data_IF_121687838085
#
_entry.id   IF_121687838085
#
_cell.length_a   1.000
_cell.length_b   1.000
_cell.length_c   1.000
_cell.angle_alpha   90.00
_cell.angle_beta   90.00
_cell.angle_gamma   90.00
#
_symmetry.space_group_name_H-M   'P 1'
#
loop_
_entity.id
_entity.type
_entity.pdbx_description
1 polymer ?
2 non-polymer ?
3 non-polymer ?
4 water ?
#
# COMPACT_ATOMS: atom_id res chain seq x y z
N UNK A 1 9.57 14.17 10.01
CA UNK A 1 8.92 14.49 11.29
C UNK A 1 8.55 13.20 12.02
N UNK A 2 8.41 13.28 13.33
CA UNK A 2 8.17 12.07 14.12
C UNK A 2 6.99 12.31 15.06
N UNK A 3 6.25 11.26 15.29
CA UNK A 3 5.17 11.27 16.26
C UNK A 3 5.27 9.96 17.04
N UNK A 4 4.98 9.94 18.33
CA UNK A 4 5.01 8.69 19.08
C UNK A 4 3.60 8.29 19.42
N UNK A 5 3.23 7.05 19.13
CA UNK A 5 1.93 6.51 19.40
C UNK A 5 1.72 6.20 20.89
N UNK A 6 0.47 5.91 21.28
CA UNK A 6 0.23 5.63 22.69
C UNK A 6 1.08 4.48 23.23
N UNK A 7 1.39 3.53 22.40
CA UNK A 7 2.20 2.37 22.82
C UNK A 7 3.68 2.65 22.73
N UNK A 8 4.13 3.87 22.42
CA UNK A 8 5.58 4.12 22.44
C UNK A 8 6.33 3.98 21.14
N UNK A 9 5.66 3.50 20.10
CA UNK A 9 6.18 3.33 18.76
C UNK A 9 6.42 4.69 18.11
N UNK A 10 7.61 4.89 17.55
CA UNK A 10 7.86 6.21 16.94
C UNK A 10 7.58 6.11 15.44
N UNK A 11 6.61 6.87 14.97
CA UNK A 11 6.30 6.87 13.55
C UNK A 11 6.94 8.07 12.86
N UNK A 12 7.73 7.83 11.83
CA UNK A 12 8.30 8.87 10.98
C UNK A 12 7.28 9.19 9.87
N UNK A 13 7.13 10.47 9.58
CA UNK A 13 6.26 10.89 8.47
C UNK A 13 6.72 12.18 7.79
N UNK A 14 6.33 12.30 6.52
CA UNK A 14 6.65 13.46 5.68
C UNK A 14 5.37 14.27 5.51
N UNK A 15 5.55 15.60 5.42
CA UNK A 15 4.34 16.46 5.37
C UNK A 15 4.77 17.69 4.54
N UNK A 16 4.34 17.72 3.31
CA UNK A 16 4.78 18.77 2.37
C UNK A 16 3.58 19.56 1.83
N UNK A 17 3.74 20.86 1.63
CA UNK A 17 2.66 21.60 0.93
C UNK A 17 1.56 22.08 1.80
N UNK A 18 0.48 22.62 1.22
CA UNK A 18 -0.66 23.11 1.99
C UNK A 18 -1.90 22.86 1.10
N UNK A 19 -3.05 22.84 1.74
CA UNK A 19 -4.30 22.59 0.98
C UNK A 19 -4.95 21.33 1.59
N UNK A 20 -5.82 20.74 0.81
CA UNK A 20 -6.51 19.53 1.30
C UNK A 20 -5.46 18.44 1.48
N UNK A 21 -5.55 17.71 2.59
CA UNK A 21 -4.57 16.67 2.87
C UNK A 21 -4.80 15.36 2.14
N UNK A 22 -3.72 14.84 1.58
CA UNK A 22 -3.72 13.56 0.90
C UNK A 22 -2.72 12.68 1.67
N UNK A 23 -3.22 11.57 2.20
CA UNK A 23 -2.33 10.74 3.02
C UNK A 23 -2.01 9.49 2.17
N UNK A 24 -0.71 9.14 2.13
CA UNK A 24 -0.34 7.98 1.30
C UNK A 24 0.17 6.90 2.24
N UNK A 25 -0.21 5.66 1.97
CA UNK A 25 0.21 4.53 2.82
C UNK A 25 0.96 3.55 1.94
N UNK A 26 2.29 3.33 2.16
CA UNK A 26 3.10 2.55 1.25
C UNK A 26 2.97 1.01 1.31
N UNK A 27 3.58 0.42 0.30
CA UNK A 27 3.57 -1.02 0.13
C UNK A 27 4.66 -1.73 0.91
N UNK A 28 4.66 -3.05 0.89
CA UNK A 28 5.75 -3.86 1.52
C UNK A 28 6.84 -4.16 0.57
N UNK A 29 8.12 -4.27 0.99
CA UNK A 29 8.60 -3.90 2.29
C UNK A 29 9.19 -2.46 2.19
N UNK A 30 8.43 -1.53 1.60
CA UNK A 30 8.99 -0.23 1.30
C UNK A 30 8.83 0.77 2.43
N UNK A 31 8.80 2.07 2.07
CA UNK A 31 8.45 3.08 3.06
C UNK A 31 7.91 4.32 2.31
N UNK A 32 7.71 5.40 3.03
CA UNK A 32 7.10 6.62 2.44
C UNK A 32 7.87 7.06 1.20
N UNK A 33 9.17 6.76 1.09
CA UNK A 33 9.91 7.18 -0.08
C UNK A 33 9.29 6.69 -1.37
N UNK A 34 8.71 5.50 -1.40
CA UNK A 34 8.16 4.95 -2.63
C UNK A 34 7.02 5.82 -3.21
N UNK A 35 6.43 6.68 -2.41
CA UNK A 35 5.33 7.49 -2.97
C UNK A 35 5.81 8.84 -3.49
N UNK A 36 7.10 9.17 -3.40
CA UNK A 36 7.54 10.52 -3.72
C UNK A 36 7.07 11.09 -5.08
N UNK A 37 6.88 10.27 -6.10
CA UNK A 37 6.50 10.90 -7.40
C UNK A 37 5.04 11.38 -7.40
N UNK A 38 4.16 10.63 -6.71
CA UNK A 38 2.75 11.10 -6.65
C UNK A 38 2.69 12.27 -5.69
N UNK A 39 3.52 12.26 -4.62
CA UNK A 39 3.52 13.35 -3.63
C UNK A 39 4.05 14.69 -4.25
N UNK A 40 5.13 14.61 -5.01
CA UNK A 40 5.63 15.89 -5.57
C UNK A 40 4.61 16.49 -6.57
N UNK A 41 4.02 15.58 -7.33
CA UNK A 41 3.02 16.01 -8.35
C UNK A 41 1.86 16.67 -7.67
N UNK A 42 1.23 15.98 -6.69
CA UNK A 42 0.03 16.53 -6.07
C UNK A 42 0.30 17.73 -5.20
N UNK A 43 1.45 17.81 -4.53
CA UNK A 43 1.71 19.02 -3.71
C UNK A 43 1.86 20.22 -4.68
N UNK A 44 2.43 19.97 -5.84
CA UNK A 44 2.62 21.08 -6.78
C UNK A 44 1.26 21.54 -7.30
N UNK A 45 0.25 20.67 -7.20
CA UNK A 45 -1.06 21.03 -7.73
C UNK A 45 -1.92 21.68 -6.67
N UNK A 46 -1.37 21.99 -5.50
CA UNK A 46 -2.14 22.70 -4.50
C UNK A 46 -2.70 21.80 -3.41
N UNK A 47 -2.12 20.62 -3.18
CA UNK A 47 -2.57 19.79 -2.08
C UNK A 47 -1.43 19.65 -1.04
N UNK A 48 -1.80 19.26 0.16
CA UNK A 48 -0.87 18.93 1.22
C UNK A 48 -0.67 17.42 1.13
N UNK A 49 0.56 16.97 1.12
CA UNK A 49 0.79 15.51 0.96
C UNK A 49 1.51 14.96 2.21
N UNK A 50 0.94 13.92 2.79
CA UNK A 50 1.45 13.33 4.05
C UNK A 50 1.77 11.86 3.79
N UNK A 51 2.95 11.36 4.20
CA UNK A 51 3.18 9.91 3.96
C UNK A 51 3.98 9.38 5.16
N UNK A 52 3.43 8.42 5.89
CA UNK A 52 4.20 7.96 7.06
C UNK A 52 4.88 6.64 6.79
N UNK A 53 5.90 6.33 7.62
CA UNK A 53 6.57 5.01 7.49
C UNK A 53 5.81 4.05 8.43
N UNK A 54 5.35 2.94 7.90
CA UNK A 54 4.63 1.96 8.72
C UNK A 54 5.55 1.53 9.88
N UNK A 55 4.96 1.11 11.00
CA UNK A 55 5.91 0.60 12.03
C UNK A 55 6.79 -0.49 11.45
N UNK A 56 8.07 -0.43 11.81
CA UNK A 56 9.14 -1.32 11.44
C UNK A 56 9.64 -1.14 10.02
N UNK A 57 9.19 -0.05 9.36
CA UNK A 57 9.65 0.23 8.00
C UNK A 57 10.34 1.62 8.00
N UNK A 58 11.23 1.86 7.04
CA UNK A 58 11.87 3.14 6.86
C UNK A 58 12.47 3.65 8.17
N UNK A 59 12.07 4.88 8.51
CA UNK A 59 12.60 5.53 9.69
C UNK A 59 11.82 5.31 10.95
N UNK A 60 10.68 4.61 10.88
CA UNK A 60 9.93 4.41 12.12
C UNK A 60 10.72 3.39 12.99
N UNK A 61 10.39 3.40 14.27
CA UNK A 61 11.01 2.41 15.17
C UNK A 61 10.54 1.00 14.75
N UNK A 62 11.18 -0.01 15.29
CA UNK A 62 10.90 -1.39 14.86
C UNK A 62 10.48 -2.33 15.95
N UNK A 63 9.26 -2.22 16.37
CA UNK A 63 8.77 -3.02 17.49
C UNK A 63 8.74 -4.48 17.14
N UNK A 64 9.11 -5.32 18.12
CA UNK A 64 9.03 -6.76 17.96
C UNK A 64 7.58 -7.18 17.76
N UNK A 65 6.62 -6.43 18.32
CA UNK A 65 5.23 -6.82 18.31
C UNK A 65 4.27 -5.85 17.58
N UNK A 66 3.04 -6.30 17.38
CA UNK A 66 2.06 -5.40 16.77
C UNK A 66 2.31 -5.25 15.29
N UNK A 67 2.90 -6.25 14.64
CA UNK A 67 3.10 -6.15 13.18
C UNK A 67 1.89 -6.83 12.55
N UNK A 68 0.76 -6.13 12.58
CA UNK A 68 -0.46 -6.72 12.01
C UNK A 68 -1.37 -5.56 11.53
N UNK A 69 -2.41 -5.85 10.78
CA UNK A 69 -3.20 -4.76 10.17
C UNK A 69 -4.00 -3.97 11.17
N UNK A 70 -4.54 -4.58 12.22
CA UNK A 70 -5.26 -3.77 13.24
C UNK A 70 -4.35 -2.67 13.80
N UNK A 71 -3.09 -3.04 14.11
CA UNK A 71 -2.14 -2.09 14.66
C UNK A 71 -1.76 -1.08 13.60
N UNK A 72 -1.43 -1.52 12.40
CA UNK A 72 -1.10 -0.58 11.31
C UNK A 72 -2.21 0.48 11.21
N UNK A 73 -3.43 0.00 11.21
CA UNK A 73 -4.59 0.86 11.08
C UNK A 73 -4.67 1.85 12.24
N UNK A 74 -4.42 1.39 13.48
CA UNK A 74 -4.53 2.21 14.66
C UNK A 74 -3.38 3.23 14.71
N UNK A 75 -2.19 2.86 14.22
CA UNK A 75 -1.08 3.79 14.16
C UNK A 75 -1.46 4.90 13.17
N UNK A 76 -2.03 4.54 12.02
CA UNK A 76 -2.45 5.56 11.04
C UNK A 76 -3.54 6.45 11.68
N UNK A 77 -4.41 5.83 12.47
CA UNK A 77 -5.50 6.62 13.08
C UNK A 77 -4.87 7.67 13.98
N UNK A 78 -3.83 7.27 14.73
CA UNK A 78 -3.20 8.20 15.65
C UNK A 78 -2.44 9.31 14.93
N UNK A 79 -1.89 9.04 13.77
CA UNK A 79 -1.18 10.07 12.99
C UNK A 79 -2.22 11.11 12.49
N UNK A 80 -3.31 10.59 11.94
CA UNK A 80 -4.40 11.45 11.41
C UNK A 80 -4.93 12.31 12.57
N UNK A 81 -5.19 11.71 13.71
CA UNK A 81 -5.73 12.47 14.85
C UNK A 81 -4.70 13.46 15.36
N UNK A 82 -3.44 13.03 15.37
CA UNK A 82 -2.38 13.94 15.84
C UNK A 82 -2.34 15.16 14.93
N UNK A 83 -2.48 14.98 13.62
CA UNK A 83 -2.42 16.11 12.70
C UNK A 83 -3.78 16.82 12.62
N UNK A 84 -4.78 16.24 13.25
CA UNK A 84 -6.14 16.79 13.19
C UNK A 84 -6.61 16.99 11.76
N UNK A 85 -6.40 15.93 10.96
CA UNK A 85 -6.78 16.08 9.53
C UNK A 85 -8.28 16.04 9.38
N UNK A 86 -8.74 16.81 8.38
CA UNK A 86 -10.16 16.81 8.07
C UNK A 86 -10.27 16.73 6.54
N UNK A 87 -11.29 16.03 6.08
CA UNK A 87 -11.53 15.92 4.63
C UNK A 87 -10.33 15.36 3.88
N UNK A 88 -9.69 14.36 4.50
CA UNK A 88 -8.49 13.76 3.91
C UNK A 88 -8.79 12.72 2.82
N UNK A 89 -7.85 12.62 1.88
CA UNK A 89 -7.94 11.59 0.83
C UNK A 89 -6.84 10.60 1.22
N UNK A 90 -7.27 9.34 1.49
CA UNK A 90 -6.31 8.31 1.82
C UNK A 90 -6.02 7.38 0.64
N UNK A 91 -4.78 7.35 0.19
CA UNK A 91 -4.33 6.46 -0.89
C UNK A 91 -3.40 5.39 -0.34
N UNK A 92 -3.73 4.10 -0.61
CA UNK A 92 -2.88 3.02 -0.10
C UNK A 92 -2.38 2.24 -1.29
N UNK A 93 -1.09 1.90 -1.37
CA UNK A 93 -0.60 1.07 -2.46
C UNK A 93 -0.31 -0.34 -1.87
N UNK A 94 -0.87 -1.39 -2.45
CA UNK A 94 -0.60 -2.78 -2.09
C UNK A 94 -0.93 -3.05 -0.67
N UNK A 95 0.08 -3.45 0.16
CA UNK A 95 -0.24 -3.60 1.59
C UNK A 95 -0.83 -2.32 2.14
N UNK A 96 -0.43 -1.14 1.64
CA UNK A 96 -0.99 0.07 2.30
C UNK A 96 -2.47 0.23 1.96
N UNK A 97 -2.95 -0.39 0.86
CA UNK A 97 -4.39 -0.34 0.57
C UNK A 97 -5.12 -1.14 1.65
N UNK A 98 -4.54 -2.19 2.16
CA UNK A 98 -5.11 -2.99 3.29
C UNK A 98 -5.14 -2.12 4.51
N UNK A 99 -4.03 -1.37 4.75
CA UNK A 99 -3.98 -0.46 5.88
C UNK A 99 -5.13 0.55 5.85
N UNK A 100 -5.32 1.25 4.71
CA UNK A 100 -6.39 2.21 4.58
C UNK A 100 -7.75 1.53 4.85
N UNK A 101 -7.92 0.36 4.25
CA UNK A 101 -9.23 -0.32 4.43
C UNK A 101 -9.51 -0.62 5.89
N UNK A 102 -8.49 -1.12 6.59
CA UNK A 102 -8.66 -1.50 8.01
C UNK A 102 -8.82 -0.25 8.83
N UNK A 103 -8.15 0.84 8.45
CA UNK A 103 -8.34 2.09 9.21
C UNK A 103 -9.80 2.49 9.18
N UNK A 104 -10.36 2.46 7.96
CA UNK A 104 -11.78 2.84 7.78
C UNK A 104 -12.70 1.87 8.50
N UNK A 105 -12.43 0.58 8.36
CA UNK A 105 -13.29 -0.41 9.04
C UNK A 105 -13.23 -0.20 10.56
N UNK A 106 -12.10 0.19 11.14
CA UNK A 106 -12.03 0.29 12.60
C UNK A 106 -12.43 1.68 13.08
N UNK A 107 -12.28 2.72 12.25
CA UNK A 107 -12.41 4.08 12.73
C UNK A 107 -13.42 4.89 11.93
N UNK A 108 -13.90 4.39 10.79
CA UNK A 108 -14.94 5.13 10.11
C UNK A 108 -14.34 6.27 9.26
N UNK A 109 -15.27 7.04 8.66
CA UNK A 109 -14.76 8.07 7.71
C UNK A 109 -15.06 9.49 8.14
N UNK A 110 -15.22 9.73 9.47
CA UNK A 110 -15.45 11.16 9.77
C UNK A 110 -14.32 12.05 9.26
N UNK A 111 -13.05 11.59 9.18
CA UNK A 111 -12.00 12.49 8.73
C UNK A 111 -11.58 12.28 7.28
N UNK A 112 -12.33 11.41 6.61
CA UNK A 112 -11.97 11.02 5.24
C UNK A 112 -12.97 11.54 4.21
N UNK A 113 -12.50 12.26 3.23
CA UNK A 113 -13.33 12.69 2.11
C UNK A 113 -13.39 11.59 1.05
N UNK A 114 -12.26 10.91 0.76
CA UNK A 114 -12.18 9.91 -0.28
C UNK A 114 -11.10 8.86 -0.01
N UNK A 115 -11.09 7.73 -0.77
CA UNK A 115 -10.03 6.74 -0.51
C UNK A 115 -9.60 6.18 -1.85
N UNK A 116 -8.43 5.56 -1.90
CA UNK A 116 -7.99 4.95 -3.14
C UNK A 116 -7.14 3.73 -2.77
N UNK A 117 -7.38 2.71 -3.57
CA UNK A 117 -6.77 1.41 -3.39
C UNK A 117 -5.99 1.17 -4.68
N UNK A 118 -4.68 1.28 -4.62
CA UNK A 118 -3.82 1.19 -5.78
C UNK A 118 -3.04 -0.10 -5.76
N UNK A 119 -3.22 -1.00 -6.74
CA UNK A 119 -2.55 -2.30 -6.74
C UNK A 119 -2.67 -2.96 -5.36
N UNK A 120 -3.83 -2.77 -4.74
CA UNK A 120 -4.02 -3.15 -3.33
C UNK A 120 -4.47 -4.55 -2.96
N UNK A 121 -4.03 -4.95 -1.75
CA UNK A 121 -4.37 -6.32 -1.28
C UNK A 121 -5.79 -6.68 -1.02
N UNK A 122 -6.73 -5.81 -0.64
CA UNK A 122 -8.12 -6.24 -0.41
C UNK A 122 -8.72 -6.79 -1.67
N UNK A 123 -9.73 -7.67 -1.53
CA UNK A 123 -10.27 -8.07 -0.25
C UNK A 123 -9.47 -9.10 0.54
N UNK A 124 -8.94 -10.09 -0.18
CA UNK A 124 -8.22 -11.18 0.51
C UNK A 124 -7.37 -11.91 -0.49
N UNK A 125 -6.05 -12.00 -0.23
CA UNK A 125 -5.16 -12.67 -1.20
C UNK A 125 -5.18 -14.20 -1.13
N UNK A 126 -5.36 -14.66 0.11
CA UNK A 126 -5.16 -16.11 0.35
C UNK A 126 -6.28 -16.98 -0.24
N UNK A 127 -5.92 -18.10 -0.82
CA UNK A 127 -6.90 -19.06 -1.32
C UNK A 127 -7.57 -19.74 -0.14
N UNK A 128 -8.90 -19.66 -0.08
CA UNK A 128 -9.67 -20.30 0.98
C UNK A 128 -10.99 -20.86 0.35
N UNK A 129 -11.85 -21.48 1.19
CA UNK A 129 -13.05 -22.05 0.58
C UNK A 129 -13.93 -20.89 0.11
N UNK A 130 -13.89 -19.78 0.83
CA UNK A 130 -14.73 -18.64 0.44
C UNK A 130 -14.07 -17.81 -0.65
N UNK A 131 -12.74 -17.91 -0.79
CA UNK A 131 -11.98 -17.21 -1.83
C UNK A 131 -11.17 -18.14 -2.69
N UNK A 132 -11.81 -19.03 -3.45
CA UNK A 132 -11.14 -20.04 -4.24
C UNK A 132 -10.23 -19.55 -5.32
N UNK A 133 -10.35 -18.31 -5.79
CA UNK A 133 -9.45 -17.77 -6.78
C UNK A 133 -8.18 -17.12 -6.16
N UNK A 134 -7.99 -17.21 -4.85
CA UNK A 134 -6.82 -16.56 -4.21
C UNK A 134 -5.55 -17.38 -4.46
N UNK A 135 -4.43 -16.93 -3.88
CA UNK A 135 -3.17 -17.66 -4.00
C UNK A 135 -3.04 -18.62 -2.84
N UNK A 136 -2.48 -19.82 -3.11
CA UNK A 136 -2.24 -20.82 -2.11
C UNK A 136 -1.25 -20.40 -1.02
N UNK A 137 -1.46 -20.88 0.18
CA UNK A 137 -0.57 -20.55 1.27
C UNK A 137 0.91 -20.82 0.93
N UNK A 138 1.16 -21.83 0.10
CA UNK A 138 2.56 -22.16 -0.20
C UNK A 138 3.30 -20.95 -0.77
N UNK A 139 2.58 -20.08 -1.50
CA UNK A 139 3.19 -18.89 -2.09
C UNK A 139 3.73 -17.98 -0.98
N UNK A 140 2.91 -17.73 0.03
CA UNK A 140 3.36 -16.87 1.13
C UNK A 140 4.40 -17.56 1.98
N UNK A 141 4.27 -18.90 2.14
CA UNK A 141 5.33 -19.60 2.87
C UNK A 141 6.68 -19.44 2.17
N UNK A 142 6.65 -19.49 0.85
CA UNK A 142 7.83 -19.29 0.04
C UNK A 142 8.52 -17.94 0.31
N UNK A 143 7.68 -16.90 0.43
CA UNK A 143 8.19 -15.56 0.73
C UNK A 143 8.73 -15.45 2.13
N UNK A 144 8.11 -16.11 3.13
CA UNK A 144 8.68 -16.10 4.47
C UNK A 144 10.03 -16.87 4.47
N UNK A 145 10.01 -18.02 3.78
CA UNK A 145 11.24 -18.83 3.75
C UNK A 145 12.39 -18.09 3.10
N UNK A 146 12.16 -17.38 1.98
CA UNK A 146 13.22 -16.61 1.35
C UNK A 146 13.59 -15.41 2.24
N UNK A 147 12.69 -14.80 2.95
CA UNK A 147 12.92 -13.71 3.88
C UNK A 147 13.91 -14.21 4.94
N UNK A 148 13.63 -15.43 5.48
CA UNK A 148 14.62 -15.88 6.50
C UNK A 148 15.95 -16.28 5.88
N UNK A 149 15.99 -16.87 4.69
CA UNK A 149 17.26 -17.33 4.13
C UNK A 149 18.14 -16.17 3.70
N UNK A 150 17.54 -15.23 2.96
CA UNK A 150 18.37 -14.11 2.38
C UNK A 150 17.37 -13.04 1.89
N UNK A 151 16.93 -12.18 2.79
CA UNK A 151 15.92 -11.19 2.40
C UNK A 151 16.52 -10.16 1.45
N UNK A 152 17.81 -9.84 1.58
CA UNK A 152 18.42 -8.87 0.67
C UNK A 152 18.36 -9.41 -0.74
N UNK A 153 18.62 -10.71 -0.94
CA UNK A 153 18.46 -11.30 -2.26
C UNK A 153 16.97 -11.39 -2.74
N UNK A 154 16.11 -11.75 -1.82
CA UNK A 154 14.67 -11.82 -2.13
C UNK A 154 14.23 -10.49 -2.72
N UNK A 155 14.60 -9.39 -2.06
CA UNK A 155 14.17 -8.06 -2.55
C UNK A 155 14.73 -7.85 -3.93
N UNK A 156 16.02 -8.13 -4.15
CA UNK A 156 16.57 -8.01 -5.50
C UNK A 156 15.78 -8.91 -6.49
N UNK A 157 15.40 -10.13 -6.11
CA UNK A 157 14.71 -11.02 -7.03
C UNK A 157 13.27 -10.48 -7.32
N UNK A 158 12.57 -10.07 -6.30
CA UNK A 158 11.21 -9.54 -6.50
C UNK A 158 11.27 -8.35 -7.50
N UNK A 159 12.17 -7.41 -7.18
CA UNK A 159 12.17 -6.20 -8.07
C UNK A 159 12.67 -6.55 -9.44
N UNK A 160 13.60 -7.51 -9.56
CA UNK A 160 14.14 -7.84 -10.83
C UNK A 160 13.16 -8.67 -11.65
N UNK A 161 12.20 -9.33 -11.00
CA UNK A 161 11.35 -10.22 -11.83
C UNK A 161 9.88 -9.80 -11.81
N UNK A 162 9.07 -10.24 -10.88
CA UNK A 162 7.65 -9.91 -10.91
C UNK A 162 7.20 -8.50 -10.60
N UNK A 163 7.87 -7.79 -9.68
CA UNK A 163 7.28 -6.55 -9.15
C UNK A 163 7.03 -5.43 -10.16
N UNK A 164 7.94 -5.29 -11.13
CA UNK A 164 7.80 -4.27 -12.15
C UNK A 164 7.64 -4.86 -13.55
N UNK A 165 7.40 -6.16 -13.60
CA UNK A 165 7.14 -6.87 -14.86
C UNK A 165 8.40 -6.94 -15.74
N UNK A 166 9.59 -6.75 -15.16
CA UNK A 166 10.83 -6.89 -15.92
C UNK A 166 11.06 -8.31 -16.42
N UNK A 167 10.40 -9.31 -15.83
CA UNK A 167 10.49 -10.69 -16.34
C UNK A 167 9.58 -10.96 -17.55
N UNK A 168 8.77 -10.00 -18.01
CA UNK A 168 7.88 -10.25 -19.15
C UNK A 168 8.66 -10.33 -20.43
N UNK A 169 8.11 -11.01 -21.43
CA UNK A 169 8.82 -11.16 -22.70
C UNK A 169 9.12 -9.80 -23.29
N UNK A 170 10.38 -9.59 -23.66
CA UNK A 170 10.74 -8.31 -24.27
C UNK A 170 11.14 -7.24 -23.29
N UNK A 171 10.97 -7.51 -21.98
CA UNK A 171 11.35 -6.55 -20.96
C UNK A 171 12.72 -6.87 -20.37
N UNK A 172 13.32 -5.84 -19.76
CA UNK A 172 14.60 -5.99 -19.10
C UNK A 172 14.66 -5.06 -17.88
N UNK A 173 15.30 -5.54 -16.81
CA UNK A 173 15.40 -4.76 -15.59
C UNK A 173 16.27 -3.54 -15.78
N UNK A 174 16.00 -2.58 -14.88
CA UNK A 174 16.80 -1.36 -14.82
C UNK A 174 17.19 -1.19 -13.36
N UNK A 175 18.48 -0.94 -13.18
CA UNK A 175 19.11 -0.97 -11.86
C UNK A 175 18.61 0.05 -10.90
N UNK A 176 18.23 1.26 -11.35
CA UNK A 176 17.73 2.24 -10.42
C UNK A 176 16.45 1.69 -9.77
N UNK A 177 15.54 1.13 -10.53
CA UNK A 177 14.30 0.61 -9.89
C UNK A 177 14.58 -0.64 -9.05
N UNK A 178 15.48 -1.51 -9.44
CA UNK A 178 15.77 -2.68 -8.57
C UNK A 178 16.37 -2.25 -7.25
N UNK A 179 17.44 -1.39 -7.36
CA UNK A 179 18.14 -1.06 -6.11
C UNK A 179 17.37 -0.17 -5.19
N UNK A 180 16.48 0.74 -5.70
CA UNK A 180 15.72 1.55 -4.78
C UNK A 180 14.72 0.68 -4.01
N UNK A 181 14.09 -0.27 -4.68
CA UNK A 181 13.21 -1.23 -4.00
C UNK A 181 14.04 -1.97 -2.94
N UNK A 182 15.21 -2.47 -3.32
CA UNK A 182 16.02 -3.25 -2.34
C UNK A 182 16.37 -2.38 -1.14
N UNK A 183 16.80 -1.13 -1.42
CA UNK A 183 17.28 -0.21 -0.40
C UNK A 183 16.24 0.10 0.64
N UNK A 184 14.99 0.36 0.20
CA UNK A 184 13.93 0.61 1.18
C UNK A 184 13.69 -0.70 2.01
N UNK A 185 13.66 -1.79 1.29
CA UNK A 185 13.45 -3.08 1.95
C UNK A 185 14.47 -3.33 3.06
N UNK A 186 15.73 -2.99 2.86
CA UNK A 186 16.76 -3.18 3.91
C UNK A 186 16.65 -2.21 5.04
N UNK A 187 15.92 -1.08 4.95
CA UNK A 187 15.69 -0.22 6.11
C UNK A 187 14.65 -0.81 7.04
N UNK A 188 13.71 -1.63 6.52
CA UNK A 188 12.69 -2.20 7.37
C UNK A 188 13.33 -3.18 8.39
N UNK A 189 12.66 -3.38 9.52
CA UNK A 189 13.12 -4.43 10.46
C UNK A 189 12.80 -5.81 9.86
N UNK A 190 13.70 -6.77 10.14
CA UNK A 190 13.48 -8.15 9.63
C UNK A 190 12.22 -8.71 10.24
N UNK A 191 12.05 -8.61 11.56
CA UNK A 191 10.82 -9.14 12.17
C UNK A 191 9.59 -8.44 11.56
N UNK A 192 9.66 -7.13 11.48
CA UNK A 192 8.47 -6.37 10.97
C UNK A 192 8.12 -6.75 9.55
N UNK A 193 9.05 -6.83 8.64
CA UNK A 193 8.80 -7.24 7.26
C UNK A 193 8.30 -8.69 7.19
N UNK A 194 8.90 -9.56 7.99
CA UNK A 194 8.47 -10.98 8.03
C UNK A 194 7.04 -11.16 8.47
N UNK A 195 6.70 -10.55 9.61
CA UNK A 195 5.33 -10.68 10.13
C UNK A 195 4.33 -10.02 9.19
N UNK A 196 4.82 -9.03 8.43
CA UNK A 196 3.83 -8.34 7.56
C UNK A 196 3.33 -9.24 6.45
N UNK A 197 4.10 -10.26 6.06
CA UNK A 197 3.68 -11.14 4.97
C UNK A 197 2.31 -11.77 5.26
N UNK A 198 2.14 -12.37 6.45
CA UNK A 198 0.84 -12.89 6.88
C UNK A 198 -0.16 -11.72 6.94
N UNK A 199 0.23 -10.55 7.51
CA UNK A 199 -0.77 -9.48 7.57
C UNK A 199 -1.27 -9.02 6.18
N UNK A 200 -0.47 -9.00 5.16
CA UNK A 200 -0.99 -8.52 3.86
C UNK A 200 -1.72 -9.62 3.11
N UNK A 201 -1.36 -10.89 3.37
CA UNK A 201 -1.94 -11.96 2.56
C UNK A 201 -3.10 -12.70 3.22
N UNK A 202 -3.29 -12.67 4.51
CA UNK A 202 -4.26 -13.49 5.20
C UNK A 202 -5.39 -12.64 5.79
N UNK A 203 -5.13 -11.31 5.94
CA UNK A 203 -6.16 -10.45 6.51
C UNK A 203 -7.31 -10.34 5.48
N UNK A 204 -8.53 -10.59 5.96
CA UNK A 204 -9.67 -10.46 5.00
C UNK A 204 -10.33 -9.11 5.25
N UNK A 205 -10.20 -8.19 4.30
CA UNK A 205 -10.73 -6.84 4.45
C UNK A 205 -12.16 -6.72 3.90
N UNK A 206 -12.81 -7.87 3.66
CA UNK A 206 -14.14 -7.84 3.02
C UNK A 206 -15.09 -6.96 3.80
N UNK A 207 -15.14 -7.15 5.10
CA UNK A 207 -16.08 -6.35 5.90
C UNK A 207 -15.67 -4.89 5.94
N UNK A 208 -14.35 -4.63 5.97
CA UNK A 208 -13.90 -3.24 5.94
C UNK A 208 -14.39 -2.55 4.67
N UNK A 209 -14.25 -3.23 3.52
CA UNK A 209 -14.65 -2.58 2.27
C UNK A 209 -16.15 -2.29 2.24
N UNK A 210 -16.96 -3.15 2.86
CA UNK A 210 -18.41 -2.84 2.85
C UNK A 210 -18.72 -1.65 3.76
N UNK A 211 -17.82 -1.22 4.64
CA UNK A 211 -18.09 -0.05 5.47
C UNK A 211 -17.58 1.25 4.84
N UNK A 212 -16.92 1.16 3.69
CA UNK A 212 -16.41 2.36 3.02
C UNK A 212 -17.59 3.11 2.40
N UNK A 213 -17.89 4.28 2.91
CA UNK A 213 -19.04 5.05 2.42
C UNK A 213 -18.62 6.37 1.82
N UNK A 214 -17.41 6.41 1.22
CA UNK A 214 -16.92 7.59 0.52
C UNK A 214 -16.40 7.24 -0.86
N UNK A 215 -16.33 8.18 -1.80
CA UNK A 215 -15.89 7.94 -3.12
C UNK A 215 -14.53 7.22 -3.00
N UNK A 216 -14.40 6.18 -3.81
CA UNK A 216 -13.20 5.35 -3.76
C UNK A 216 -12.72 5.05 -5.16
N UNK A 217 -11.42 5.29 -5.37
CA UNK A 217 -10.78 4.94 -6.65
C UNK A 217 -10.04 3.61 -6.43
N UNK A 218 -10.16 2.67 -7.41
CA UNK A 218 -9.40 1.43 -7.34
C UNK A 218 -8.60 1.42 -8.61
N UNK A 219 -7.24 1.23 -8.52
CA UNK A 219 -6.43 1.23 -9.73
C UNK A 219 -5.67 -0.13 -9.70
N UNK A 220 -5.61 -0.85 -10.82
CA UNK A 220 -4.91 -2.12 -10.75
C UNK A 220 -4.42 -2.48 -12.14
N UNK A 221 -3.22 -3.06 -12.19
CA UNK A 221 -2.74 -3.52 -13.53
C UNK A 221 -3.32 -4.97 -13.73
N UNK A 222 -3.68 -5.26 -14.96
CA UNK A 222 -4.16 -6.64 -15.18
C UNK A 222 -3.01 -7.61 -15.50
N UNK A 223 -1.77 -7.19 -15.35
CA UNK A 223 -0.65 -8.13 -15.47
C UNK A 223 0.08 -8.14 -14.13
N UNK A 224 -0.64 -7.77 -13.07
CA UNK A 224 0.01 -7.70 -11.75
C UNK A 224 0.28 -9.14 -11.31
N UNK A 225 1.57 -9.45 -11.13
CA UNK A 225 1.94 -10.83 -10.79
C UNK A 225 2.03 -11.03 -9.30
N UNK A 226 2.04 -9.94 -8.53
CA UNK A 226 2.23 -9.98 -7.10
C UNK A 226 0.90 -10.01 -6.36
N UNK A 227 -0.03 -9.15 -6.87
CA UNK A 227 -1.39 -9.15 -6.25
C UNK A 227 -2.34 -9.38 -7.43
N UNK A 228 -2.69 -10.61 -7.76
CA UNK A 228 -3.52 -10.94 -8.92
C UNK A 228 -4.81 -10.09 -8.89
N UNK A 229 -5.11 -9.44 -10.00
CA UNK A 229 -6.21 -8.49 -10.15
C UNK A 229 -7.61 -9.04 -9.92
N UNK A 230 -7.88 -10.31 -10.29
CA UNK A 230 -9.31 -10.73 -10.10
C UNK A 230 -9.70 -10.80 -8.64
N UNK A 231 -8.82 -11.36 -7.77
CA UNK A 231 -9.13 -11.51 -6.36
C UNK A 231 -8.76 -10.24 -5.58
N UNK A 232 -8.37 -9.14 -6.27
CA UNK A 232 -8.02 -7.92 -5.54
C UNK A 232 -8.78 -6.72 -6.15
N UNK A 233 -8.15 -5.95 -7.04
CA UNK A 233 -8.80 -4.76 -7.61
C UNK A 233 -10.20 -4.97 -8.13
N UNK A 234 -10.44 -6.01 -8.93
CA UNK A 234 -11.84 -6.19 -9.46
C UNK A 234 -12.78 -6.47 -8.32
N UNK A 235 -12.37 -7.37 -7.40
CA UNK A 235 -13.20 -7.76 -6.27
C UNK A 235 -13.43 -6.62 -5.29
N UNK A 236 -12.45 -5.74 -5.07
CA UNK A 236 -12.62 -4.57 -4.23
C UNK A 236 -13.65 -3.64 -4.87
N UNK A 237 -13.44 -3.38 -6.15
CA UNK A 237 -14.31 -2.44 -6.85
C UNK A 237 -15.78 -2.92 -6.78
N UNK A 238 -15.94 -4.23 -6.94
CA UNK A 238 -17.31 -4.78 -6.76
C UNK A 238 -17.82 -4.57 -5.34
N UNK A 239 -17.04 -4.79 -4.28
CA UNK A 239 -17.52 -4.63 -2.93
C UNK A 239 -17.72 -3.19 -2.46
N UNK A 240 -16.89 -2.26 -2.94
CA UNK A 240 -16.99 -0.89 -2.45
C UNK A 240 -18.14 -0.21 -3.22
N UNK A 241 -19.11 0.21 -2.46
CA UNK A 241 -20.26 0.93 -3.08
C UNK A 241 -19.86 2.19 -3.81
N UNK A 242 -20.22 2.25 -5.08
CA UNK A 242 -19.92 3.48 -5.85
C UNK A 242 -18.48 3.66 -6.27
N UNK A 243 -17.63 2.66 -6.02
CA UNK A 243 -16.23 2.80 -6.42
C UNK A 243 -16.01 2.88 -7.91
N UNK A 244 -14.90 3.56 -8.30
CA UNK A 244 -14.45 3.64 -9.67
C UNK A 244 -13.20 2.78 -9.88
N UNK A 245 -13.16 1.93 -10.89
CA UNK A 245 -11.95 1.10 -11.09
C UNK A 245 -11.34 1.47 -12.44
N UNK A 246 -10.02 1.66 -12.47
CA UNK A 246 -9.27 1.85 -13.71
C UNK A 246 -8.33 0.66 -13.82
N UNK A 247 -8.49 -0.07 -14.91
CA UNK A 247 -7.60 -1.24 -15.11
C UNK A 247 -6.51 -0.84 -16.07
N UNK A 248 -5.23 -0.86 -15.68
CA UNK A 248 -4.14 -0.49 -16.58
C UNK A 248 -3.76 -1.73 -17.39
N UNK A 249 -4.00 -1.70 -18.69
CA UNK A 249 -3.75 -2.91 -19.50
C UNK A 249 -2.26 -3.29 -19.58
N UNK A 250 -2.01 -4.55 -19.27
CA UNK A 250 -0.62 -5.05 -19.29
C UNK A 250 0.26 -4.49 -18.18
N UNK A 251 -0.24 -3.72 -17.25
CA UNK A 251 0.60 -3.08 -16.24
C UNK A 251 0.95 -4.06 -15.10
N UNK A 252 2.13 -3.88 -14.54
CA UNK A 252 2.62 -4.74 -13.46
C UNK A 252 2.21 -4.15 -12.13
N UNK A 253 2.63 -4.80 -11.04
CA UNK A 253 2.29 -4.33 -9.73
C UNK A 253 2.83 -2.91 -9.42
N UNK A 254 4.09 -2.65 -9.77
CA UNK A 254 4.70 -1.35 -9.33
C UNK A 254 4.36 -0.24 -10.31
N UNK A 255 3.04 -0.01 -10.54
CA UNK A 255 2.66 0.96 -11.56
C UNK A 255 2.81 2.41 -11.10
N UNK A 256 3.11 2.62 -9.84
CA UNK A 256 3.40 3.94 -9.31
C UNK A 256 4.67 4.45 -10.02
N UNK A 257 5.44 3.46 -10.52
CA UNK A 257 6.71 3.83 -11.16
C UNK A 257 6.69 3.56 -12.64
N UNK A 258 6.04 2.45 -13.08
CA UNK A 258 6.01 2.13 -14.51
C UNK A 258 4.93 2.92 -15.26
N UNK A 259 3.89 3.36 -14.58
CA UNK A 259 2.82 4.15 -15.21
C UNK A 259 2.62 5.38 -14.37
N UNK A 260 3.77 6.01 -14.00
CA UNK A 260 3.79 7.13 -13.10
C UNK A 260 2.91 8.32 -13.52
N UNK A 261 3.14 8.85 -14.71
CA UNK A 261 2.40 10.07 -15.07
C UNK A 261 0.89 9.73 -15.24
N UNK A 262 0.61 8.52 -15.67
CA UNK A 262 -0.83 8.10 -15.85
C UNK A 262 -1.50 8.06 -14.49
N UNK A 263 -0.83 7.41 -13.52
CA UNK A 263 -1.35 7.35 -12.18
C UNK A 263 -1.48 8.76 -11.57
N UNK A 264 -0.43 9.61 -11.73
CA UNK A 264 -0.52 10.94 -11.20
C UNK A 264 -1.82 11.65 -11.66
N UNK A 265 -2.04 11.63 -12.95
CA UNK A 265 -3.23 12.28 -13.58
C UNK A 265 -4.52 11.61 -13.05
N UNK A 266 -4.58 10.29 -12.97
CA UNK A 266 -5.79 9.65 -12.39
C UNK A 266 -6.04 10.04 -10.95
N UNK A 267 -4.98 10.14 -10.10
CA UNK A 267 -5.21 10.55 -8.73
C UNK A 267 -5.75 12.00 -8.66
N UNK A 268 -5.13 12.86 -9.48
CA UNK A 268 -5.62 14.26 -9.42
C UNK A 268 -7.08 14.38 -9.89
N UNK A 269 -7.38 13.70 -11.00
CA UNK A 269 -8.81 13.80 -11.46
C UNK A 269 -9.79 13.26 -10.44
N UNK A 270 -9.39 12.20 -9.74
CA UNK A 270 -10.23 11.59 -8.74
C UNK A 270 -10.47 12.55 -7.58
N UNK A 271 -9.39 13.20 -7.13
CA UNK A 271 -9.50 14.17 -6.06
C UNK A 271 -10.41 15.34 -6.48
N UNK A 272 -10.25 15.79 -7.70
CA UNK A 272 -11.07 16.95 -8.13
C UNK A 272 -12.53 16.59 -8.34
N UNK A 273 -12.89 15.33 -8.38
CA UNK A 273 -14.22 14.80 -8.57
C UNK A 273 -15.16 15.07 -7.41
#
# INVERSE_FOLDING_TARGET
TTFTTRDGTQIYYKDWGSGQPIVFSHGWPLNADSWESQMIFLAAQGYRVIAHDRRGHGRSSQPWSGNDMDTYADDLAQLIEHLDLRDAVLFGFSTGGGEVARYIGRHGTARVAKAGLISAVPPLMLKTEANPGGLPMEVFDGIRQASLADRSQLYKDLASGPFFGFNQPGAKSSAGMVDWFWLQGMAAGHKNAYDCIKAFSETDFTEDLKKIDVPTLVVHGDADQVVPIEASGIASAALVKGSTLKIYSGAPHGLTDTHKDQLNADLLAFIKG
#
